data_IF_739297128882
#
_entry.id   IF_739297128882
#
_cell.length_a   1.000
_cell.length_b   1.000
_cell.length_c   1.000
_cell.angle_alpha   90.00
_cell.angle_beta   90.00
_cell.angle_gamma   90.00
#
_symmetry.space_group_name_H-M   'P 1'
#
loop_
_entity.id
_entity.type
_entity.pdbx_description
1 polymer ?
#
# COMPACT_ATOMS: atom_id res chain seq x y z
N UNK A 1 0.30 -1.15 30.83
CA UNK A 1 1.71 -0.15 31.52
C UNK A 1 2.55 -0.70 30.36
N UNK A 2 3.34 -1.44 30.29
CA UNK A 2 4.59 -1.94 29.37
C UNK A 2 4.47 -1.54 28.11
N UNK A 3 3.28 -2.30 27.42
CA UNK A 3 2.85 -2.00 25.89
C UNK A 3 2.46 -0.20 25.65
N UNK A 4 1.90 -0.10 26.62
CA UNK A 4 1.66 1.26 26.33
C UNK A 4 2.79 2.57 26.50
N UNK A 5 3.71 2.22 27.38
CA UNK A 5 5.09 2.83 27.68
C UNK A 5 6.27 2.64 26.48
N UNK A 6 6.09 1.50 26.11
CA UNK A 6 6.85 1.22 24.73
C UNK A 6 6.57 1.99 23.44
N UNK A 7 5.03 2.54 23.15
CA UNK A 7 4.47 2.82 22.65
C UNK A 7 5.30 4.72 22.44
N UNK A 8 4.50 4.94 23.56
CA UNK A 8 5.16 6.77 24.06
C UNK A 8 5.97 6.85 23.54
N UNK A 9 7.14 5.63 24.54
CA UNK A 9 9.02 5.89 24.21
C UNK A 9 9.33 6.18 22.61
N UNK A 10 8.70 5.42 21.79
CA UNK A 10 9.04 5.02 20.58
C UNK A 10 8.57 6.45 20.03
N UNK A 11 7.27 6.77 20.37
CA UNK A 11 6.70 7.75 19.84
C UNK A 11 7.77 9.54 20.38
N UNK A 12 7.92 9.64 21.35
CA UNK A 12 8.89 10.75 21.64
C UNK A 12 10.63 10.30 21.57
N UNK A 13 11.55 9.16 21.26
CA UNK A 13 12.49 8.73 20.63
C UNK A 13 12.42 8.79 19.38
N UNK A 14 11.83 8.65 18.70
CA UNK A 14 11.57 8.68 17.36
C UNK A 14 11.28 9.43 16.63
N UNK A 15 10.47 10.23 17.08
CA UNK A 15 9.55 11.10 15.88
C UNK A 15 9.85 12.90 17.39
N UNK A 16 9.24 12.92 17.66
CA UNK A 16 9.33 14.16 18.61
C UNK A 16 10.73 15.03 19.34
N UNK A 17 11.28 13.99 19.32
CA UNK A 17 13.02 14.52 20.19
C UNK A 17 13.61 15.26 18.61
N UNK A 18 13.72 13.73 17.64
CA UNK A 18 15.06 14.16 16.47
C UNK A 18 14.04 14.64 15.19
N UNK A 19 12.64 14.71 15.19
CA UNK A 19 12.09 15.74 13.77
C UNK A 19 12.52 17.36 14.23
N UNK A 20 12.49 18.03 15.09
CA UNK A 20 12.97 19.58 15.13
C UNK A 20 14.65 19.81 14.86
N UNK A 21 15.11 18.97 15.55
CA UNK A 21 16.83 18.70 15.25
C UNK A 21 17.06 18.60 13.95
N UNK A 22 16.24 17.97 13.19
CA UNK A 22 16.76 17.33 11.72
C UNK A 22 16.24 18.73 10.63
N UNK A 23 15.68 19.44 11.47
CA UNK A 23 15.49 20.80 10.15
C UNK A 23 16.49 21.55 10.23
N UNK A 24 16.63 21.79 8.53
CA UNK A 24 17.82 22.76 8.08
C UNK A 24 17.42 23.86 8.25
N UNK A 25 18.76 24.47 8.87
CA UNK A 25 18.40 25.86 9.47
C UNK A 25 18.45 27.03 8.12
N UNK A 26 18.34 26.75 6.90
CA UNK A 26 18.73 27.64 5.64
C UNK A 26 17.16 27.83 5.32
N UNK A 27 16.60 26.62 4.84
CA UNK A 27 15.53 26.46 4.59
C UNK A 27 13.88 25.90 5.53
N UNK A 28 14.63 26.14 6.26
CA UNK A 28 13.75 25.82 7.88
C UNK A 28 12.79 24.46 7.65
N UNK A 29 13.26 23.68 6.73
CA UNK A 29 12.43 21.86 6.37
C UNK A 29 13.33 21.10 6.56
N UNK A 30 12.52 20.14 6.57
CA UNK A 30 13.18 18.57 6.70
C UNK A 30 13.46 18.44 5.64
N UNK A 31 14.70 17.72 5.01
CA UNK A 31 15.04 17.37 4.00
C UNK A 31 15.10 15.20 3.62
N UNK A 32 14.10 14.91 3.41
CA UNK A 32 14.44 13.33 3.29
C UNK A 32 15.56 12.81 2.09
N UNK A 33 16.12 11.91 2.37
CA UNK A 33 16.52 10.62 1.23
C UNK A 33 15.80 9.80 0.60
N UNK A 34 15.35 9.68 -0.44
CA UNK A 34 14.76 8.67 -1.10
C UNK A 34 15.67 7.60 -1.59
N UNK A 35 15.92 6.68 -1.11
CA UNK A 35 16.96 5.52 -2.21
C UNK A 35 15.64 4.71 -2.81
N UNK A 36 16.23 4.90 -4.48
CA UNK A 36 15.89 4.35 -5.26
C UNK A 36 15.42 2.87 -5.71
N UNK A 37 17.69 2.94 -5.02
CA UNK A 37 17.82 0.89 -5.82
C UNK A 37 18.38 0.32 -4.28
N UNK A 38 16.74 0.22 -3.72
CA UNK A 38 17.56 -0.31 -2.02
C UNK A 38 15.98 -1.61 -1.91
N UNK A 39 15.21 -1.30 -2.35
CA UNK A 39 14.01 -2.41 -1.64
C UNK A 39 14.19 -3.11 -3.13
N UNK A 40 13.76 -4.86 -3.01
CA UNK A 40 13.98 -5.97 -3.98
C UNK A 40 12.78 -5.63 -4.85
N UNK A 41 11.59 -5.45 -4.24
CA UNK A 41 10.56 -4.85 -4.92
C UNK A 41 10.24 -3.51 -5.44
N UNK A 42 11.17 -2.54 -6.05
CA UNK A 42 11.59 -1.87 -6.66
C UNK A 42 10.41 -0.36 -5.54
N UNK A 43 9.84 -0.50 -4.73
CA UNK A 43 9.19 0.81 -4.07
C UNK A 43 10.87 1.61 -3.02
N UNK A 44 10.54 2.95 -3.71
CA UNK A 44 10.91 4.26 -2.66
C UNK A 44 11.60 3.29 -1.23
N UNK A 45 12.47 3.83 -0.81
CA UNK A 45 12.85 3.57 1.19
C UNK A 45 13.12 5.05 1.62
N UNK A 46 12.65 5.80 2.49
CA UNK A 46 12.78 6.74 3.04
C UNK A 46 13.70 6.99 4.07
N UNK A 47 14.81 7.95 4.04
CA UNK A 47 16.08 7.66 5.27
C UNK A 47 16.32 9.28 5.13
N UNK A 48 16.68 9.64 6.72
CA UNK A 48 17.03 10.91 7.09
C UNK A 48 16.14 11.96 7.22
N UNK A 49 15.22 12.38 7.60
CA UNK A 49 14.65 10.87 8.31
C UNK A 49 13.83 10.06 7.58
N UNK A 50 13.35 9.18 8.15
CA UNK A 50 12.13 8.06 7.41
C UNK A 50 10.61 8.52 6.97
N UNK A 51 10.62 10.02 6.55
CA UNK A 51 8.89 10.16 6.32
C UNK A 51 7.92 8.91 5.78
N UNK A 52 8.15 7.43 5.23
CA UNK A 52 7.42 7.11 5.22
C UNK A 52 6.75 5.91 6.38
N UNK A 53 7.26 6.74 7.12
CA UNK A 53 7.22 5.66 8.30
C UNK A 53 6.15 6.20 9.90
N UNK A 54 5.87 7.56 9.07
CA UNK A 54 5.22 8.53 9.98
C UNK A 54 4.05 7.73 10.83
N UNK A 55 3.69 8.11 12.18
CA UNK A 55 2.47 7.28 12.44
C UNK A 55 0.96 7.67 11.95
N UNK A 56 0.12 6.57 11.52
CA UNK A 56 -1.31 6.96 11.19
C UNK A 56 -2.22 6.11 12.32
N UNK A 57 -1.55 4.99 12.70
CA UNK A 57 -2.94 3.83 13.00
C UNK A 57 -3.18 4.13 14.55
N UNK A 58 -2.96 4.73 15.21
CA UNK A 58 -3.24 5.22 16.55
C UNK A 58 -2.97 6.73 16.91
N UNK A 59 -4.60 6.98 18.11
CA UNK A 59 -4.70 7.93 18.10
C UNK A 59 -3.66 9.28 18.43
N UNK A 60 -2.93 8.53 19.09
CA UNK A 60 -1.77 9.68 19.80
C UNK A 60 -0.53 9.53 18.47
N UNK A 61 0.06 8.79 18.01
CA UNK A 61 0.51 8.58 16.97
C UNK A 61 0.11 9.28 15.73
N UNK A 62 -0.71 9.39 14.99
CA UNK A 62 -1.23 10.69 14.20
C UNK A 62 -1.15 11.90 14.84
N UNK A 63 -0.95 12.56 15.60
CA UNK A 63 -1.39 13.61 16.15
C UNK A 63 0.10 14.38 15.40
N UNK A 64 1.55 13.11 15.03
CA UNK A 64 2.78 13.70 14.67
C UNK A 64 2.92 14.49 13.30
N UNK A 65 1.74 13.70 12.51
CA UNK A 65 1.33 14.42 11.57
C UNK A 65 0.93 16.29 11.02
N UNK A 66 0.16 16.25 12.27
CA UNK A 66 0.14 17.82 12.59
C UNK A 66 1.36 18.38 12.48
N UNK A 67 2.47 17.72 12.70
CA UNK A 67 3.68 18.77 12.74
C UNK A 67 4.15 19.04 11.37
N UNK A 68 3.31 18.38 10.41
CA UNK A 68 3.75 18.79 8.83
C UNK A 68 3.07 19.74 8.33
N UNK A 69 3.67 20.95 8.16
CA UNK A 69 2.26 21.81 7.59
C UNK A 69 2.81 22.44 5.97
N UNK A 70 1.95 23.25 5.34
CA UNK A 70 1.92 23.92 4.21
C UNK A 70 3.42 25.01 4.75
N UNK A 71 3.99 24.95 3.52
CA UNK A 71 5.23 25.88 3.46
C UNK A 71 4.95 27.29 3.65
N UNK A 72 3.83 27.85 3.65
CA UNK A 72 3.65 29.07 4.36
C UNK A 72 1.71 29.20 4.35
N UNK A 73 0.81 30.28 4.63
CA UNK A 73 -0.27 30.87 5.04
C UNK A 73 -1.02 30.66 3.38
N UNK A 74 -0.32 31.10 2.21
CA UNK A 74 -1.19 30.72 0.78
C UNK A 74 -1.23 29.50 0.61
N UNK A 75 -0.63 28.42 1.07
CA UNK A 75 -0.23 26.93 0.73
C UNK A 75 -1.34 25.53 1.44
N UNK A 76 -1.69 25.13 0.74
CA UNK A 76 -2.46 23.86 1.53
C UNK A 76 -1.46 22.36 1.28
N UNK A 77 -1.83 21.52 2.23
CA UNK A 77 -1.04 20.18 1.75
C UNK A 77 -2.27 19.22 0.98
N UNK A 78 -1.89 19.09 -0.32
CA UNK A 78 -2.48 18.20 -1.05
C UNK A 78 -2.45 16.25 -0.71
N UNK A 79 -3.05 15.67 -0.15
CA UNK A 79 -2.47 14.26 -0.70
C UNK A 79 -3.13 13.75 -0.68
N UNK A 80 -2.73 12.32 -2.07
CA UNK A 80 -3.85 11.61 -2.99
C UNK A 80 -3.53 9.95 -2.89
N UNK A 81 -4.06 9.53 -2.68
CA UNK A 81 -3.93 7.90 -2.13
C UNK A 81 -4.61 6.77 -3.13
N UNK A 82 -3.71 5.81 -3.23
CA UNK A 82 -4.48 4.91 -4.34
C UNK A 82 -5.76 4.24 -3.52
N UNK A 83 -6.80 4.24 -3.73
CA UNK A 83 -7.96 3.12 -3.04
C UNK A 83 -7.46 1.30 -3.44
N UNK A 84 -7.17 1.31 -2.80
CA UNK A 84 -6.50 -0.60 -2.76
C UNK A 84 -6.07 -0.82 -3.73
N UNK A 85 -4.81 -0.06 -4.31
CA UNK A 85 -4.03 -0.74 -5.68
C UNK A 85 -3.76 -1.88 -5.36
N UNK A 86 -3.23 -2.56 -4.58
CA UNK A 86 -2.05 -3.78 -4.82
C UNK A 86 -3.43 -5.05 -4.68
N UNK A 87 -4.58 -4.72 -4.26
CA UNK A 87 -5.77 -5.82 -4.62
C UNK A 87 -6.16 -5.51 -6.11
N UNK A 88 -6.31 -4.45 -6.39
CA UNK A 88 -6.91 -3.85 -7.90
C UNK A 88 -5.35 -4.76 -8.93
N UNK A 89 -4.46 -4.18 -8.80
CA UNK A 89 -3.28 -5.21 -9.09
C UNK A 89 -3.76 -6.80 -8.79
N UNK A 90 -3.93 -7.44 -7.95
CA UNK A 90 -4.43 -8.99 -7.33
C UNK A 90 -5.51 -9.43 -8.86
N UNK A 91 -6.54 -8.30 -8.78
CA UNK A 91 -7.13 -8.62 -10.00
C UNK A 91 -7.02 -8.53 -10.93
N UNK A 92 -6.75 -7.63 -11.74
CA UNK A 92 -5.89 -7.56 -13.17
C UNK A 92 -4.89 -8.78 -13.25
N UNK A 93 -3.86 -8.96 -12.47
CA UNK A 93 -2.97 -10.16 -12.54
C UNK A 93 -3.73 -11.29 -12.99
N UNK A 94 -4.64 -12.11 -11.59
CA UNK A 94 -5.13 -13.02 -11.73
C UNK A 94 -6.56 -13.02 -12.68
N UNK A 95 -6.86 -12.29 -13.51
CA UNK A 95 -8.44 -11.90 -13.97
C UNK A 95 -9.13 -13.07 -13.31
N UNK A 96 -8.90 -12.62 -12.20
CA UNK A 96 -10.26 -13.42 -11.05
C UNK A 96 -11.72 -12.74 -11.71
N UNK A 97 -12.45 -13.94 -12.50
CA UNK A 97 -13.83 -13.00 -12.43
C UNK A 97 -14.77 -12.55 -10.92
N UNK A 98 -14.57 -12.96 -10.04
CA UNK A 98 -15.56 -12.75 -8.76
C UNK A 98 -14.73 -11.47 -8.29
N UNK A 99 -13.46 -11.42 -8.51
CA UNK A 99 -12.42 -9.94 -7.57
C UNK A 99 -12.87 -9.29 -8.62
N UNK A 100 -12.72 -9.16 -9.96
CA UNK A 100 -12.76 -8.26 -10.86
C UNK A 100 -14.17 -7.46 -10.95
N UNK A 101 -15.27 -8.62 -10.75
CA UNK A 101 -16.51 -7.82 -10.89
C UNK A 101 -16.84 -6.86 -9.16
N UNK A 102 -16.32 -7.74 -8.03
CA UNK A 102 -16.09 -6.68 -6.63
C UNK A 102 -15.56 -5.65 -6.90
N UNK A 103 -14.52 -5.23 -7.55
CA UNK A 103 -13.92 -4.07 -7.77
C UNK A 103 -14.90 -3.20 -8.80
N UNK A 104 -15.32 -3.68 -9.86
CA UNK A 104 -16.06 -3.10 -11.30
C UNK A 104 -17.49 -2.66 -9.98
N UNK A 105 -18.22 -3.24 -9.36
CA UNK A 105 -19.50 -2.95 -8.73
C UNK A 105 -19.00 -2.29 -7.29
N UNK A 106 -18.13 -1.81 -7.10
CA UNK A 106 -17.64 -0.52 -5.92
C UNK A 106 -17.96 -1.86 -4.61
N UNK A 107 -18.07 -3.14 -4.36
CA UNK A 107 -18.35 -3.95 -3.79
C UNK A 107 -16.90 -4.06 -2.17
N UNK A 108 -17.51 -4.02 -0.98
CA UNK A 108 -16.72 -4.19 -0.18
C UNK A 108 -15.97 -5.00 0.04
N UNK A 109 -15.19 -6.13 -0.27
CA UNK A 109 -14.54 -7.13 -0.54
C UNK A 109 -14.48 -7.55 0.71
N UNK A 110 -13.89 -6.94 1.35
CA UNK A 110 -13.34 -7.18 3.04
C UNK A 110 -14.33 -7.78 4.31
N UNK A 111 -15.88 -7.14 3.73
CA UNK A 111 -17.22 -7.11 4.37
C UNK A 111 -17.64 -8.39 3.99
N UNK A 112 -17.47 -8.91 2.31
CA UNK A 112 -17.87 -10.04 2.16
C UNK A 112 -17.09 -11.41 2.85
N UNK A 113 -15.80 -10.69 2.65
CA UNK A 113 -14.88 -12.07 3.47
C UNK A 113 -15.27 -12.00 4.45
N UNK A 114 -15.35 -11.00 5.31
CA UNK A 114 -15.93 -11.24 6.96
C UNK A 114 -16.95 -12.05 7.08
N UNK A 115 -17.84 -11.96 6.37
CA UNK A 115 -19.65 -12.51 6.39
C UNK A 115 -19.00 -14.41 6.07
N UNK A 116 -17.97 -14.72 5.34
CA UNK A 116 -17.86 -15.69 5.15
C UNK A 116 -17.12 -15.99 6.22
N UNK A 117 -16.11 -15.82 6.51
CA UNK A 117 -14.97 -16.01 8.22
C UNK A 117 -15.71 -16.04 9.19
N UNK A 118 -16.99 -15.41 9.29
CA UNK A 118 -17.54 -15.17 10.62
C UNK A 118 -18.81 -15.69 10.97
N UNK A 119 -19.25 -16.32 9.76
CA UNK A 119 -20.52 -16.80 9.21
C UNK A 119 -21.96 -16.26 9.13
N UNK A 120 -21.67 -14.66 9.82
CA UNK A 120 -22.88 -13.64 9.64
C UNK A 120 -22.81 -13.41 8.80
N UNK A 121 -24.43 -12.45 8.67
CA UNK A 121 -25.02 -11.75 7.45
C UNK A 121 -23.75 -10.70 7.12
N UNK A 122 -23.60 -9.99 5.60
CA UNK A 122 -23.17 -8.66 5.56
C UNK A 122 -23.25 -7.78 5.88
N UNK A 123 -24.15 -7.33 6.55
CA UNK A 123 -25.17 -6.47 7.12
C UNK A 123 -24.52 -6.42 8.69
N UNK A 124 -24.50 -7.88 9.13
CA UNK A 124 -24.13 -7.75 10.29
C UNK A 124 -22.52 -7.68 10.93
N UNK A 125 -21.61 -7.80 10.01
CA UNK A 125 -20.33 -7.63 10.36
C UNK A 125 -20.13 -6.54 10.69
N UNK A 126 -19.85 -6.31 11.89
CA UNK A 126 -18.79 -4.93 12.90
C UNK A 126 -17.72 -4.49 12.00
N UNK A 127 -17.23 -3.63 12.39
CA UNK A 127 -15.59 -3.10 12.50
C UNK A 127 -14.28 -3.73 12.32
N UNK A 128 -14.71 -4.55 14.00
CA UNK A 128 -13.38 -5.65 14.42
C UNK A 128 -13.52 -6.71 13.55
N UNK A 129 -14.27 -7.56 13.02
CA UNK A 129 -14.36 -9.05 11.80
C UNK A 129 -14.27 -8.05 10.73
N UNK A 130 -14.19 -7.15 10.30
CA UNK A 130 -13.83 -6.35 8.82
C UNK A 130 -12.73 -6.25 9.03
N UNK A 131 -12.19 -5.79 10.06
CA UNK A 131 -10.48 -5.37 9.89
C UNK A 131 -9.53 -6.24 10.29
N UNK A 132 -10.39 -7.48 10.67
CA UNK A 132 -9.35 -9.06 10.64
C UNK A 132 -9.40 -9.75 9.76
N UNK A 133 -10.69 -9.34 8.60
CA UNK A 133 -11.00 -9.94 7.85
C UNK A 133 -10.07 -9.21 6.53
N UNK A 134 -10.06 -7.68 6.43
CA UNK A 134 -9.12 -7.23 5.63
C UNK A 134 -7.54 -7.73 5.94
N UNK A 135 -7.12 -8.44 7.11
CA UNK A 135 -5.62 -8.83 7.81
C UNK A 135 -5.91 -10.34 6.79
N UNK A 136 -7.04 -10.96 7.20
CA UNK A 136 -7.08 -12.30 6.24
C UNK A 136 -6.98 -12.47 4.80
N UNK A 137 -7.40 -11.56 3.64
CA UNK A 137 -7.33 -11.38 2.69
C UNK A 137 -6.18 -10.88 2.33
N UNK A 138 -5.18 -9.84 2.88
CA UNK A 138 -4.10 -9.44 2.43
C UNK A 138 -2.89 -10.73 2.67
N UNK A 139 -3.31 -11.78 3.89
CA UNK A 139 -2.71 -12.53 4.21
C UNK A 139 -2.30 -13.57 2.95
N UNK A 140 -4.01 -14.28 2.26
CA UNK A 140 -3.84 -15.08 1.52
C UNK A 140 -3.63 -14.46 -0.12
N UNK A 141 -3.85 -13.30 -0.15
CA UNK A 141 -3.45 -12.56 -1.44
C UNK A 141 -2.07 -12.45 -2.06
N UNK A 142 -1.28 -12.60 -0.46
CA UNK A 142 0.30 -13.06 -0.93
C UNK A 142 0.98 -14.33 0.15
N UNK A 143 -0.01 -15.50 -0.62
CA UNK A 143 0.39 -16.62 -0.22
C UNK A 143 0.71 -17.35 1.34
N UNK A 144 -0.05 -16.49 1.98
CA UNK A 144 0.06 -17.25 3.59
C UNK A 144 -0.95 -18.46 3.83
N UNK A 145 -0.11 -19.29 4.00
CA UNK A 145 -0.65 -20.68 4.24
C UNK A 145 -1.40 -20.65 5.90
N UNK A 146 -2.49 -21.85 6.01
CA UNK A 146 -2.86 -21.89 7.06
C UNK A 146 -2.95 -21.58 8.81
N UNK A 147 -1.24 -21.74 8.71
CA UNK A 147 -0.43 -22.31 9.49
C UNK A 147 -0.28 -20.64 10.30
N UNK A 148 0.13 -20.04 9.17
CA UNK A 148 0.32 -18.18 9.33
C UNK A 148 -0.99 -16.84 9.14
N UNK A 149 -1.80 -18.14 9.34
CA UNK A 149 -3.47 -17.65 9.28
C UNK A 149 -4.04 -17.77 10.39
N UNK A 150 -3.76 -19.08 11.06
CA UNK A 150 -3.97 -19.38 11.95
C UNK A 150 -3.42 -18.94 13.57
N UNK A 151 -2.08 -18.26 13.51
CA UNK A 151 -1.48 -16.97 14.55
C UNK A 151 -2.23 -16.17 14.36
N UNK A 152 -2.49 -15.10 12.98
CA UNK A 152 -3.10 -13.95 13.16
C UNK A 152 -3.79 -13.59 13.78
N UNK A 153 -4.98 -14.66 13.17
CA UNK A 153 -6.49 -14.46 13.79
C UNK A 153 -6.77 -15.26 15.42
N UNK A 154 -5.47 -15.96 15.77
CA UNK A 154 -5.45 -16.56 16.91
C UNK A 154 -6.56 -17.83 16.86
N UNK A 155 -6.67 -18.97 16.16
CA UNK A 155 -7.89 -19.79 16.14
C UNK A 155 -7.19 -21.03 15.08
N UNK A 156 -7.55 -22.19 15.56
CA UNK A 156 -7.09 -23.77 15.02
C UNK A 156 -6.74 -23.36 13.80
N UNK A 157 -5.52 -23.93 13.64
CA UNK A 157 -5.31 -24.55 12.01
C UNK A 157 -6.29 -24.82 10.97
N UNK A 158 -6.96 -25.82 11.80
CA UNK A 158 -8.24 -26.64 10.75
C UNK A 158 -9.16 -25.27 10.72
N UNK A 159 -9.68 -24.34 11.14
CA UNK A 159 -10.56 -23.41 11.19
C UNK A 159 -9.81 -22.50 9.66
N UNK A 160 -8.57 -22.34 10.00
CA UNK A 160 -7.90 -21.23 9.04
C UNK A 160 -7.58 -21.96 7.90
N UNK A 161 -7.39 -23.60 7.55
CA UNK A 161 -7.85 -23.82 6.41
C UNK A 161 -8.71 -23.57 6.15
N UNK A 162 -10.12 -24.00 6.42
CA UNK A 162 -11.45 -24.11 5.76
C UNK A 162 -11.48 -22.29 5.31
N UNK A 163 -11.17 -21.60 6.24
CA UNK A 163 -10.84 -20.29 5.64
C UNK A 163 -10.72 -20.04 4.49
N UNK A 164 -9.20 -20.03 3.77
CA UNK A 164 -8.72 -20.77 2.44
C UNK A 164 -9.25 -20.74 1.81
N UNK A 165 -9.88 -22.21 1.73
CA UNK A 165 -10.26 -23.15 1.39
C UNK A 165 -11.85 -22.49 0.78
N UNK A 166 -12.38 -21.84 1.42
CA UNK A 166 -13.89 -21.08 0.94
C UNK A 166 -13.68 -19.73 0.14
N UNK A 167 -12.50 -19.18 0.64
CA UNK A 167 -11.90 -17.96 -0.67
C UNK A 167 -11.08 -18.47 -1.47
N UNK A 168 -11.04 -19.90 -1.78
CA UNK A 168 -10.42 -19.86 -3.28
C UNK A 168 -11.51 -20.52 -4.13
N UNK A 169 -12.69 -20.74 -2.67
CA UNK A 169 -13.66 -21.35 -4.01
C UNK A 169 -14.08 -20.16 -4.40
N UNK A 170 -14.42 -18.90 -4.05
CA UNK A 170 -15.08 -17.83 -4.93
C UNK A 170 -14.03 -17.29 -5.26
N UNK A 171 -12.77 -16.93 -5.49
CA UNK A 171 -11.80 -16.82 -6.02
C UNK A 171 -11.23 -17.75 -6.80
N UNK A 172 -11.38 -18.55 -7.63
CA UNK A 172 -10.65 -19.94 -8.05
C UNK A 172 -9.30 -19.49 -8.84
N UNK A 173 -9.81 -18.31 -9.63
CA UNK A 173 -8.63 -17.91 -10.77
C UNK A 173 -7.38 -17.63 -10.07
N UNK A 174 -7.53 -17.33 -8.73
CA UNK A 174 -6.38 -16.04 -8.01
C UNK A 174 -5.84 -16.93 -7.50
N UNK A 175 -5.96 -18.61 -7.41
CA UNK A 175 -5.55 -19.45 -6.66
C UNK A 175 -4.35 -20.17 -7.90
N UNK A 176 -5.44 -20.41 -9.03
CA UNK A 176 -4.76 -21.08 -10.21
C UNK A 176 -3.57 -19.83 -10.44
N UNK A 177 -3.44 -18.17 -10.22
CA UNK A 177 -2.40 -17.48 -10.71
C UNK A 177 -1.66 -17.75 -9.68
N UNK A 178 -1.71 -17.50 -8.34
CA UNK A 178 -0.68 -18.03 -7.42
C UNK A 178 -0.07 -19.52 -7.63
N UNK A 179 -0.60 -20.65 -8.37
CA UNK A 179 0.30 -21.20 -8.53
C UNK A 179 1.41 -21.34 -9.62
N UNK A 180 0.81 -20.87 -10.66
CA UNK A 180 1.49 -20.22 -12.03
C UNK A 180 2.45 -19.27 -11.81
N UNK A 181 2.20 -18.76 -11.73
CA UNK A 181 3.39 -17.59 -11.06
C UNK A 181 4.49 -18.43 -10.04
N UNK A 182 4.22 -18.98 -8.87
CA UNK A 182 5.03 -20.13 -8.36
C UNK A 182 6.13 -21.05 -9.61
N UNK A 183 5.50 -21.72 -10.35
CA UNK A 183 5.76 -22.35 -11.24
C UNK A 183 6.55 -21.97 -12.31
N UNK A 184 6.34 -20.87 -12.43
CA UNK A 184 7.01 -20.16 -13.65
C UNK A 184 8.18 -19.45 -12.99
N UNK A 185 7.87 -18.89 -11.78
CA UNK A 185 9.41 -18.54 -10.59
C UNK A 185 10.49 -19.51 -10.90
N UNK A 186 10.22 -20.92 -10.77
CA UNK A 186 10.80 -22.29 -10.67
C UNK A 186 11.44 -22.08 -11.74
N UNK A 187 10.94 -22.00 -12.89
CA UNK A 187 11.19 -22.40 -14.21
C UNK A 187 12.38 -21.26 -14.31
N UNK A 188 11.84 -19.76 -14.59
CA UNK A 188 12.74 -19.06 -14.88
C UNK A 188 13.50 -18.41 -14.04
N UNK A 189 13.45 -18.86 -12.58
CA UNK A 189 14.18 -18.13 -11.59
C UNK A 189 14.20 -16.41 -11.14
N UNK A 190 13.09 -16.16 -11.47
CA UNK A 190 12.79 -14.78 -11.26
C UNK A 190 11.15 -14.65 -11.52
N UNK A 191 10.48 -13.40 -11.00
CA UNK A 191 8.93 -12.96 -11.40
C UNK A 191 9.38 -11.23 -11.72
N UNK A 192 7.73 -11.31 -12.45
CA UNK A 192 8.13 -9.79 -13.32
C UNK A 192 6.63 -9.18 -12.93
N UNK A 193 6.56 -7.85 -12.75
CA UNK A 193 5.49 -6.70 -12.35
C UNK A 193 5.18 -6.39 -14.10
N UNK A 194 3.82 -5.79 -13.66
CA UNK A 194 3.33 -5.29 -15.35
C UNK A 194 4.41 -4.72 -15.73
N UNK A 195 5.16 -3.78 -15.77
CA UNK A 195 6.26 -3.03 -16.18
C UNK A 195 7.56 -3.91 -16.64
N UNK A 196 7.71 -5.13 -16.06
CA UNK A 196 8.73 -6.31 -16.22
C UNK A 196 9.84 -5.91 -15.72
N UNK A 197 10.06 -5.56 -14.20
CA UNK A 197 10.97 -5.12 -13.24
C UNK A 197 11.14 -6.49 -12.94
N UNK A 198 12.09 -7.08 -12.88
CA UNK A 198 12.67 -8.45 -12.21
C UNK A 198 12.73 -8.63 -10.75
N UNK A 199 12.44 -9.49 -9.84
CA UNK A 199 12.88 -9.96 -8.93
C UNK A 199 13.74 -11.47 -9.08
N UNK A 200 14.71 -11.56 -8.80
CA UNK A 200 15.17 -12.82 -8.65
C UNK A 200 15.21 -13.86 -7.51
N UNK A 201 14.65 -15.20 -7.42
CA UNK A 201 14.45 -15.99 -6.27
C UNK A 201 15.02 -17.25 -6.32
N UNK A 202 16.56 -16.95 -5.75
CA UNK A 202 17.60 -18.09 -5.82
C UNK A 202 17.06 -19.34 -4.97
N UNK A 203 15.67 -18.89 -3.90
CA UNK A 203 15.95 -19.92 -3.13
C UNK A 203 14.30 -20.67 -3.82
N UNK A 204 13.56 -20.59 -4.92
CA UNK A 204 12.58 -20.84 -5.24
C UNK A 204 12.46 -22.67 -5.52
N UNK A 205 13.96 -22.91 -5.72
CA UNK A 205 13.95 -24.58 -6.11
C UNK A 205 14.39 -25.27 -5.23
N UNK A 206 14.90 -24.62 -3.49
CA UNK A 206 15.64 -25.08 -2.47
C UNK A 206 14.91 -26.09 -1.89
N UNK A 207 15.97 -27.17 -1.51
CA UNK A 207 15.58 -28.80 -0.93
C UNK A 207 14.67 -28.23 0.77
N UNK A 208 14.94 -27.33 0.84
CA UNK A 208 14.57 -26.91 2.70
C UNK A 208 13.30 -25.69 2.38
N UNK A 209 11.94 -26.64 2.72
CA UNK A 209 10.51 -26.32 2.75
C UNK A 209 10.39 -24.95 3.54
N UNK A 210 11.10 -24.42 4.53
CA UNK A 210 11.23 -23.22 4.68
C UNK A 210 11.77 -22.07 3.92
N UNK A 211 12.85 -22.13 3.49
CA UNK A 211 13.64 -21.57 2.58
C UNK A 211 12.88 -21.32 1.55
N UNK A 212 12.39 -22.37 0.35
CA UNK A 212 11.54 -22.82 -0.29
C UNK A 212 10.15 -21.71 -0.30
N UNK A 213 9.19 -22.29 1.00
CA UNK A 213 8.20 -21.08 1.20
C UNK A 213 7.92 -19.73 1.52
N UNK A 214 9.27 -19.68 1.86
CA UNK A 214 8.79 -18.02 1.78
C UNK A 214 9.65 -17.61 0.22
N UNK A 215 10.14 -17.55 -0.58
CA UNK A 215 10.59 -18.00 -1.93
C UNK A 215 9.29 -18.02 -2.49
N UNK A 216 8.50 -19.05 -2.21
CA UNK A 216 7.05 -18.74 -2.93
C UNK A 216 6.18 -17.98 -2.90
N UNK A 217 6.18 -17.22 -1.56
CA UNK A 217 5.51 -16.23 -1.20
C UNK A 217 5.78 -15.15 -1.44
N UNK A 218 7.71 -14.67 -2.09
CA UNK A 218 8.07 -13.71 -2.43
C UNK A 218 8.11 -13.51 -3.90
N UNK A 219 7.59 -14.80 -4.29
CA UNK A 219 7.21 -14.97 -5.78
C UNK A 219 5.76 -14.56 -5.93
N UNK A 220 4.65 -14.92 -4.97
CA UNK A 220 3.29 -14.07 -5.50
C UNK A 220 3.61 -12.81 -5.35
N UNK A 221 4.18 -11.87 -4.23
CA UNK A 221 4.20 -10.51 -3.32
C UNK A 221 4.83 -9.80 -4.72
N UNK A 222 5.70 -9.85 -4.69
CA UNK A 222 6.91 -9.09 -5.63
C UNK A 222 6.48 -8.91 -6.61
N UNK A 223 5.24 -9.39 -7.80
CA UNK A 223 4.90 -8.79 -8.83
C UNK A 223 3.47 -8.07 -8.93
N UNK A 224 2.84 -8.14 -7.38
CA UNK A 224 1.92 -7.39 -7.01
C UNK A 224 2.13 -5.34 -6.09
N UNK A 225 3.93 -5.90 -5.40
CA UNK A 225 4.29 -4.80 -4.71
C UNK A 225 4.52 -4.31 -5.34
N UNK A 226 5.58 -4.69 -6.65
CA UNK A 226 6.62 -4.11 -7.15
C UNK A 226 5.59 -3.53 -8.80
N UNK A 227 4.69 -3.74 -9.09
CA UNK A 227 3.68 -3.28 -9.82
C UNK A 227 2.57 -1.79 -9.68
N UNK A 228 2.56 -1.96 -8.16
CA UNK A 228 2.34 -0.80 -7.46
C UNK A 228 3.05 0.33 -6.78
N UNK A 229 4.30 0.03 -7.13
CA UNK A 229 5.43 0.59 -7.27
C UNK A 229 6.27 1.26 -8.21
N UNK A 230 5.94 0.43 -9.49
CA UNK A 230 6.07 0.93 -10.73
C UNK A 230 5.35 2.04 -11.33
N UNK A 231 3.86 1.45 -10.50
CA UNK A 231 2.60 2.54 -11.13
C UNK A 231 2.66 4.02 -10.43
N UNK A 232 2.98 4.02 -9.26
CA UNK A 232 3.22 4.89 -8.41
C UNK A 232 4.23 6.43 -9.09
N UNK A 233 5.41 5.42 -9.42
CA UNK A 233 6.47 5.87 -9.98
C UNK A 233 6.24 6.77 -11.68
N UNK A 234 5.59 5.69 -12.19
CA UNK A 234 5.01 6.38 -13.72
C UNK A 234 4.13 7.43 -13.36
N UNK A 235 3.14 7.41 -11.86
CA UNK A 235 2.32 8.93 -11.89
C UNK A 235 3.28 10.03 -11.55
N UNK A 236 3.90 9.81 -10.66
CA UNK A 236 4.93 10.62 -10.10
C UNK A 236 5.38 11.48 -11.58
N UNK A 237 6.12 10.71 -12.76
CA UNK A 237 7.16 11.51 -13.75
C UNK A 237 6.04 12.47 -14.87
N UNK A 238 4.61 11.63 -14.66
CA UNK A 238 3.49 12.12 -15.73
C UNK A 238 2.85 13.52 -14.75
N UNK A 239 2.62 13.51 -13.42
CA UNK A 239 2.39 14.48 -12.85
C UNK A 239 3.33 15.66 -12.68
N UNK A 240 4.38 15.00 -12.76
CA UNK A 240 6.17 16.43 -12.30
C UNK A 240 6.27 16.79 -13.75
N UNK A 241 5.66 16.21 -14.92
CA UNK A 241 5.89 16.68 -16.60
C UNK A 241 4.56 18.15 -16.74
N UNK A 242 3.42 17.05 -16.35
CA UNK A 242 2.35 18.30 -16.55
C UNK A 242 2.38 19.48 -15.28
N UNK A 243 2.53 19.60 -14.08
CA UNK A 243 2.62 20.46 -13.61
C UNK A 243 3.35 21.55 -13.94
N UNK A 244 4.49 21.38 -14.67
CA UNK A 244 5.69 22.03 -15.32
C UNK A 244 4.91 22.33 -16.68
N UNK A 245 4.71 21.54 -17.31
CA UNK A 245 3.72 22.01 -18.49
C UNK A 245 2.60 22.89 -18.47
N UNK A 246 1.54 23.69 -17.33
CA UNK A 246 0.66 24.11 -16.79
C UNK A 246 1.21 25.30 -16.04
N UNK A 247 2.25 25.35 -15.58
CA UNK A 247 2.91 26.15 -14.86
C UNK A 247 2.47 26.36 -14.03
N UNK A 248 1.97 25.49 -13.03
CA UNK A 248 1.69 25.54 -11.72
C UNK A 248 2.81 25.66 -10.38
N UNK A 249 2.94 26.25 -9.45
CA UNK A 249 3.67 26.32 -8.82
C UNK A 249 3.95 25.21 -7.67
N UNK A 250 1.88 24.53 -7.54
CA UNK A 250 2.46 23.01 -6.73
C UNK A 250 3.93 22.22 -6.72
N UNK A 251 4.46 21.61 -5.68
CA UNK A 251 4.96 20.40 -5.63
C UNK A 251 4.55 19.16 -4.68
N UNK A 252 5.29 18.40 -5.76
CA UNK A 252 5.70 17.26 -4.77
C UNK A 252 6.48 17.32 -3.80
N UNK A 253 5.99 16.79 -2.56
CA UNK A 253 7.23 16.73 -1.42
C UNK A 253 7.22 15.66 -0.94
N UNK A 254 6.49 14.69 -0.65
CA UNK A 254 6.72 13.11 -0.54
C UNK A 254 5.96 12.43 -1.30
N UNK A 255 6.21 11.12 -1.34
CA UNK A 255 5.83 9.43 -1.68
C UNK A 255 5.99 9.02 -0.56
N UNK A 256 4.97 8.58 -0.29
CA UNK A 256 4.32 7.66 0.92
C UNK A 256 3.77 6.28 0.76
N UNK A 257 4.40 5.23 0.45
CA UNK A 257 3.54 3.78 -0.34
C UNK A 257 2.97 3.73 -1.28
N UNK A 258 1.60 4.01 -1.31
CA UNK A 258 0.60 4.62 -2.62
C UNK A 258 0.31 5.83 -2.25
N UNK A 259 0.52 6.60 -1.47
CA UNK A 259 0.16 8.07 -1.57
C UNK A 259 1.29 8.98 -2.43
N UNK A 260 0.74 10.34 -2.77
CA UNK A 260 1.39 10.95 -2.84
C UNK A 260 0.86 12.48 -2.25
N UNK A 261 2.00 13.25 -1.79
CA UNK A 261 1.29 14.55 -0.67
C UNK A 261 2.65 15.87 -1.59
N UNK A 262 1.92 16.76 -1.57
CA UNK A 262 1.83 18.00 -2.55
C UNK A 262 2.03 19.19 -1.75
N UNK A 263 2.76 20.62 -2.11
CA UNK A 263 2.40 21.61 -1.29
C UNK A 263 1.89 22.59 -2.04
N UNK A 264 0.64 23.17 -2.21
CA UNK A 264 -0.06 23.29 -3.88
C UNK A 264 -0.42 25.10 -3.36
N UNK A 265 -0.55 25.79 -3.68
CA UNK A 265 -0.80 27.01 -3.62
C UNK A 265 -2.33 27.21 -3.32
N UNK A 266 -3.37 27.91 -2.66
CA UNK A 266 -4.80 27.51 -2.19
C UNK A 266 -5.85 28.03 -3.91
N UNK A 267 -5.36 28.75 -4.33
CA UNK A 267 -6.05 29.30 -5.89
C UNK A 267 -5.61 27.85 -7.13
N UNK A 268 -4.45 27.03 -6.70
CA UNK A 268 -4.32 25.95 -7.82
C UNK A 268 -5.19 24.60 -7.15
N UNK A 269 -5.46 24.41 -6.18
CA UNK A 269 -5.76 23.38 -5.90
C UNK A 269 -7.06 22.51 -6.29
N UNK A 270 -7.88 23.33 -7.04
CA UNK A 270 -8.79 22.42 -7.41
C UNK A 270 -8.65 22.35 -9.26
N UNK A 271 -7.77 22.88 -9.93
CA UNK A 271 -6.73 22.38 -10.90
C UNK A 271 -5.77 21.16 -10.79
N UNK A 272 -4.94 21.23 -9.65
CA UNK A 272 -3.81 20.45 -9.19
C UNK A 272 -4.65 18.99 -8.70
N UNK A 273 -5.95 18.94 -7.67
CA UNK A 273 -6.14 17.83 -7.63
C UNK A 273 -6.99 16.82 -8.89
N UNK A 274 -7.49 17.48 -9.78
CA UNK A 274 -7.72 16.82 -11.29
C UNK A 274 -6.85 16.16 -11.44
N UNK A 275 -5.69 17.32 -11.61
CA UNK A 275 -4.59 16.93 -13.02
C UNK A 275 -4.32 15.68 -12.17
N UNK A 276 -3.67 15.47 -10.46
CA UNK A 276 -3.22 14.65 -9.75
C UNK A 276 -3.89 13.42 -9.95
N UNK A 277 -5.39 13.62 -9.79
CA UNK A 277 -5.81 12.32 -9.64
C UNK A 277 -5.87 11.47 -10.98
N UNK A 278 -6.45 12.43 -12.17
CA UNK A 278 -6.37 11.61 -13.42
C UNK A 278 -4.88 11.24 -14.19
N UNK A 279 -3.74 11.82 -13.46
CA UNK A 279 -2.76 11.16 -13.65
C UNK A 279 -1.82 9.95 -12.72
N UNK A 280 -2.59 9.77 -11.96
CA UNK A 280 -2.61 8.23 -10.85
C UNK A 280 -3.64 7.59 -11.63
N UNK A 281 -4.76 7.66 -11.82
CA UNK A 281 -5.53 6.43 -12.38
C UNK A 281 -5.60 6.55 -13.88
N UNK A 282 -4.80 6.99 -14.20
CA UNK A 282 -4.06 6.99 -16.02
C UNK A 282 -3.07 6.32 -15.98
N UNK A 283 -2.30 6.39 -14.87
CA UNK A 283 -0.18 5.82 -14.74
C UNK A 283 -0.31 4.36 -15.46
N UNK A 284 -1.15 3.61 -15.56
CA UNK A 284 -1.40 2.36 -16.19
C UNK A 284 -2.46 1.57 -16.75
N UNK A 285 -2.65 1.29 -17.90
CA UNK A 285 -4.18 0.57 -18.04
C UNK A 285 -3.86 -0.69 -17.35
N UNK A 286 -5.06 -1.38 -16.80
CA UNK A 286 -5.37 -2.30 -15.98
C UNK A 286 -6.92 -3.10 -16.38
N UNK A 287 -7.04 -4.07 -16.42
CA UNK A 287 -8.49 -4.68 -16.61
C UNK A 287 -9.55 -3.94 -15.14
N UNK A 288 -9.21 -3.51 -13.92
CA UNK A 288 -9.65 -2.87 -13.18
C UNK A 288 -9.07 -1.79 -12.90
N UNK A 289 -10.36 -0.17 -13.40
CA UNK A 289 -9.49 0.66 -12.87
C UNK A 289 -9.58 0.77 -11.59
N UNK A 290 -8.15 1.79 -11.84
CA UNK A 290 -7.20 2.27 -10.57
C UNK A 290 -8.56 3.89 -10.16
N UNK A 291 -8.43 3.90 -8.55
CA UNK A 291 -8.87 5.15 -8.08
C UNK A 291 -8.32 5.55 -7.37
N UNK A 292 -8.53 6.82 -7.27
CA UNK A 292 -7.49 7.55 -6.81
C UNK A 292 -8.20 8.84 -5.55
N UNK A 293 -8.45 8.98 -3.83
CA UNK A 293 -9.19 9.25 -3.28
C UNK A 293 -7.61 10.62 -2.74
N UNK A 294 -8.38 12.14 -3.05
CA UNK A 294 -7.38 13.12 -2.40
C UNK A 294 -8.28 13.87 -2.10
N UNK A 295 -7.61 14.62 -0.80
CA UNK A 295 -7.97 15.30 0.49
C UNK A 295 -6.86 16.49 0.19
N UNK A 296 -7.40 17.70 0.87
CA UNK A 296 -6.97 18.93 1.47
C UNK A 296 -6.85 19.24 2.82
N UNK A 297 -5.59 20.06 3.27
CA UNK A 297 -5.14 19.68 4.93
C UNK A 297 -4.54 21.11 5.06
N UNK A 298 -4.79 22.22 6.45
CA UNK A 298 -3.64 22.29 6.40
C UNK A 298 -2.62 22.04 7.29
N UNK A 299 -2.46 20.43 7.62
CA UNK A 299 -1.11 19.70 7.78
C UNK A 299 -1.52 18.69 7.18
N UNK A 300 -0.65 17.63 7.09
CA UNK A 300 -1.05 16.25 6.74
C UNK A 300 -2.01 15.37 7.43
N UNK A 301 -1.64 15.52 8.72
CA UNK A 301 -3.10 14.50 8.96
C UNK A 301 -4.80 15.17 8.53
N UNK A 302 -4.63 16.39 8.03
CA UNK A 302 -6.16 17.02 7.77
C UNK A 302 -6.07 16.32 6.29
N UNK A 303 -4.94 16.56 5.88
CA UNK A 303 -5.30 15.82 4.37
C UNK A 303 -5.23 14.27 4.12
N UNK A 304 -5.01 13.83 4.87
CA UNK A 304 -4.82 12.62 5.30
C UNK A 304 -6.51 11.86 5.72
#
# INVERSE_FOLDING_TARGET
EVLEYRQLNKLLSTYVKPLPELVDPETGRIHTQYMQAVAATGRLSSTQPNLQNIPIRTKRGREIRKAFVPRDADHVLLAADYSQVELRIVAALSQDRGLCAAFLEGADIHTATAAQVFGVAAEEVDRAQRSQAKAVNFGILYGQGAFGLAETLKIPRREAKGIIEAYFAEFADLKAYQTRVVDEAKEKGYVETVLGRKRWLPDITSANAVVRGFAERNAINAPIQGSAADIIKIAMVRIHEALKEGGFAARMILQVHDELVFDVPIHEVDAVRELVQSHMEQAVELAVPLEVEAQTGQDWLEAH
#
